data_IF_200176533839
#
_entry.id   IF_200176533839
#
_cell.length_a   1.000
_cell.length_b   1.000
_cell.length_c   1.000
_cell.angle_alpha   90.00
_cell.angle_beta   90.00
_cell.angle_gamma   90.00
#
_symmetry.space_group_name_H-M   'P 1'
#
loop_
_entity.id
_entity.type
_entity.pdbx_description
1 polymer ?
#
# COMPACT_ATOMS: atom_id res chain seq x y z
N UNK A 1 -36.71 -28.46 -11.54
CA UNK A 1 -35.76 -28.63 -12.71
C UNK A 1 -34.50 -27.87 -11.84
N UNK A 2 -33.27 -29.41 -12.34
CA UNK A 2 -32.25 -29.40 -11.91
C UNK A 2 -31.45 -29.37 -13.63
N UNK A 3 -30.41 -28.81 -13.89
CA UNK A 3 -30.21 -28.57 -15.20
C UNK A 3 -28.69 -27.58 -15.13
N UNK A 4 -27.61 -28.10 -15.34
CA UNK A 4 -26.44 -28.10 -15.85
C UNK A 4 -25.87 -26.72 -15.13
N UNK A 5 -25.05 -27.45 -14.11
CA UNK A 5 -23.86 -26.45 -13.18
C UNK A 5 -22.41 -26.74 -13.53
N UNK A 6 -22.24 -27.86 -13.88
CA UNK A 6 -20.81 -29.00 -14.26
C UNK A 6 -19.85 -28.58 -14.98
N UNK A 7 -20.40 -27.78 -16.37
CA UNK A 7 -19.47 -27.95 -17.61
C UNK A 7 -18.81 -26.50 -17.51
N UNK A 8 -19.13 -25.52 -16.76
CA UNK A 8 -18.19 -24.16 -17.01
C UNK A 8 -16.79 -24.32 -16.11
N UNK A 9 -16.85 -25.10 -15.60
CA UNK A 9 -15.47 -25.02 -14.07
C UNK A 9 -14.50 -26.07 -15.26
N UNK A 10 -14.80 -26.40 -16.37
CA UNK A 10 -13.64 -27.83 -16.69
C UNK A 10 -12.95 -26.67 -17.42
N UNK A 11 -13.58 -25.23 -18.56
CA UNK A 11 -12.30 -24.61 -19.16
C UNK A 11 -11.88 -23.45 -18.70
N UNK A 12 -12.31 -23.12 -17.70
CA UNK A 12 -11.59 -21.98 -16.42
C UNK A 12 -10.43 -22.58 -15.86
N UNK A 13 -10.31 -23.81 -15.58
CA UNK A 13 -9.73 -24.50 -14.35
C UNK A 13 -8.07 -25.10 -15.47
N UNK A 14 -8.70 -25.26 -16.95
CA UNK A 14 -7.76 -25.95 -18.40
C UNK A 14 -6.81 -24.07 -18.56
N UNK A 15 -7.57 -23.26 -18.84
CA UNK A 15 -6.86 -21.97 -18.77
C UNK A 15 -6.15 -21.46 -18.26
N UNK A 16 -6.46 -21.27 -17.11
CA UNK A 16 -5.65 -20.91 -15.78
C UNK A 16 -4.16 -22.23 -15.96
N UNK A 17 -4.57 -23.68 -15.50
CA UNK A 17 -3.41 -24.34 -15.96
C UNK A 17 -2.36 -24.25 -17.36
N UNK A 18 -2.85 -23.65 -18.05
CA UNK A 18 -2.51 -23.52 -19.95
C UNK A 18 -1.75 -21.74 -18.95
N UNK A 19 -1.98 -21.52 -18.92
CA UNK A 19 -1.37 -20.05 -18.52
C UNK A 19 -0.67 -20.05 -17.13
N UNK A 20 -0.22 -20.77 -16.47
CA UNK A 20 0.30 -21.20 -15.52
C UNK A 20 2.05 -22.19 -16.10
N UNK A 21 1.50 -22.94 -17.25
CA UNK A 21 2.55 -23.81 -17.52
C UNK A 21 3.06 -22.71 -18.70
N UNK A 22 2.62 -21.97 -19.80
CA UNK A 22 3.51 -21.09 -20.11
C UNK A 22 4.42 -20.19 -19.88
N UNK A 23 3.87 -19.54 -18.77
CA UNK A 23 4.13 -18.51 -17.66
C UNK A 23 5.67 -19.18 -17.10
N UNK A 24 5.75 -20.67 -16.58
CA UNK A 24 7.11 -20.91 -16.00
C UNK A 24 7.86 -21.18 -16.88
N UNK A 25 7.62 -20.70 -18.13
CA UNK A 25 9.05 -20.67 -19.63
C UNK A 25 9.07 -19.20 -19.86
N UNK A 26 9.12 -18.56 -19.15
CA UNK A 26 9.56 -17.04 -19.24
C UNK A 26 11.01 -17.07 -19.13
N UNK A 27 12.08 -16.63 -19.93
CA UNK A 27 13.77 -16.59 -19.17
C UNK A 27 13.49 -15.69 -18.16
N UNK A 28 14.88 -15.72 -16.97
CA UNK A 28 14.91 -15.59 -15.82
C UNK A 28 15.31 -13.78 -15.65
N UNK A 29 15.41 -13.10 -17.07
CA UNK A 29 15.51 -11.89 -16.99
C UNK A 29 14.67 -10.85 -16.78
N UNK A 30 13.59 -11.17 -16.08
CA UNK A 30 12.23 -10.39 -15.65
C UNK A 30 12.24 -10.33 -14.37
N UNK A 31 13.39 -10.22 -13.86
CA UNK A 31 13.67 -9.59 -12.41
C UNK A 31 13.10 -8.20 -12.36
N UNK A 32 12.04 -8.28 -11.12
CA UNK A 32 11.59 -6.53 -10.61
C UNK A 32 12.65 -5.60 -10.78
N UNK A 33 12.40 -4.07 -11.94
CA UNK A 33 12.99 -3.38 -11.81
C UNK A 33 14.54 -2.55 -11.34
N UNK A 34 13.80 -2.67 -9.12
CA UNK A 34 14.60 -2.09 -8.51
C UNK A 34 15.73 -3.21 -8.17
N UNK A 35 15.55 -4.64 -8.37
CA UNK A 35 16.31 -5.40 -8.37
C UNK A 35 17.43 -5.63 -9.90
N UNK A 36 17.08 -5.07 -10.85
CA UNK A 36 18.07 -5.15 -12.01
C UNK A 36 18.74 -3.59 -11.70
N UNK A 37 18.61 -3.06 -11.18
CA UNK A 37 19.63 -1.89 -10.88
C UNK A 37 20.22 -1.88 -9.81
N UNK A 38 19.80 -2.59 -8.88
CA UNK A 38 20.77 -2.76 -7.61
C UNK A 38 22.24 -4.25 -8.13
N UNK A 39 21.62 -4.33 -9.33
CA UNK A 39 22.78 -5.86 -9.32
C UNK A 39 22.38 -6.71 -9.82
N UNK A 40 20.83 -6.88 -9.78
CA UNK A 40 20.48 -8.74 -9.75
C UNK A 40 20.31 -9.25 -8.36
N UNK A 41 20.21 -8.36 -7.08
CA UNK A 41 20.47 -8.84 -5.83
C UNK A 41 18.76 -9.29 -5.71
N UNK A 42 18.84 -10.42 -4.75
CA UNK A 42 17.31 -11.00 -4.53
C UNK A 42 16.55 -10.04 -4.35
N UNK A 43 15.01 -10.34 -4.21
CA UNK A 43 14.23 -9.13 -3.36
C UNK A 43 14.15 -9.51 -1.75
N UNK A 44 14.25 -10.66 -1.60
CA UNK A 44 14.74 -11.01 -0.12
C UNK A 44 15.75 -10.29 0.65
N UNK A 45 16.63 -9.50 -0.42
CA UNK A 45 17.87 -8.28 0.17
C UNK A 45 17.02 -7.27 1.00
N UNK A 46 15.85 -6.67 0.01
CA UNK A 46 14.75 -5.59 0.27
C UNK A 46 13.56 -6.01 1.48
N UNK A 47 13.29 -7.10 0.98
CA UNK A 47 12.01 -7.84 1.46
C UNK A 47 12.08 -8.75 2.29
N UNK A 48 11.02 -8.54 3.43
CA UNK A 48 11.25 -10.17 4.71
C UNK A 48 10.36 -11.07 3.87
N UNK A 49 9.56 -11.11 2.93
CA UNK A 49 8.82 -11.75 2.31
C UNK A 49 8.41 -10.74 0.85
N UNK A 50 7.85 -11.06 -0.09
CA UNK A 50 7.49 -10.72 -1.40
C UNK A 50 6.74 -9.77 -0.69
N UNK A 51 6.32 -8.06 -0.95
CA UNK A 51 5.66 -6.84 -0.45
C UNK A 51 5.24 -7.14 1.40
N UNK A 52 6.28 -7.61 2.11
CA UNK A 52 6.57 -6.35 3.07
C UNK A 52 8.55 -6.06 3.11
N UNK A 53 8.55 -4.70 3.17
CA UNK A 53 9.97 -4.05 3.78
C UNK A 53 10.38 -5.11 4.55
N UNK A 54 11.82 -5.39 4.51
CA UNK A 54 12.79 -5.23 5.71
C UNK A 54 13.73 -3.87 6.03
N UNK A 55 14.52 -3.75 7.14
CA UNK A 55 15.27 -2.67 7.15
C UNK A 55 16.26 -2.39 5.92
N UNK A 56 16.47 -2.94 5.27
CA UNK A 56 16.96 -2.61 4.04
C UNK A 56 16.34 -1.87 3.35
N UNK A 57 15.12 -2.76 2.83
CA UNK A 57 14.12 -1.62 2.18
C UNK A 57 13.43 -0.79 2.30
N UNK A 58 13.28 -0.49 3.74
CA UNK A 58 13.18 0.72 4.27
C UNK A 58 13.85 1.83 3.91
N UNK A 59 15.09 1.75 4.11
CA UNK A 59 16.02 2.43 3.49
C UNK A 59 16.21 2.84 2.27
N UNK A 60 15.94 1.81 1.58
CA UNK A 60 16.49 1.63 0.00
C UNK A 60 15.24 2.57 -0.51
N UNK A 61 14.16 2.46 0.14
CA UNK A 61 12.98 3.57 -0.31
C UNK A 61 13.36 5.04 -0.01
N UNK A 62 13.49 5.28 1.53
CA UNK A 62 13.75 6.39 1.91
C UNK A 62 15.07 7.31 1.27
N UNK A 63 16.10 6.29 0.80
CA UNK A 63 17.49 7.11 -0.29
C UNK A 63 16.54 7.42 -1.06
N UNK A 64 15.40 7.46 -1.69
CA UNK A 64 15.54 7.49 -3.01
C UNK A 64 15.68 6.30 -4.20
N UNK A 65 15.23 5.30 -3.41
CA UNK A 65 15.12 3.76 -4.44
C UNK A 65 16.80 3.86 -4.88
N UNK A 66 17.76 3.81 -3.56
CA UNK A 66 19.22 3.41 -3.90
C UNK A 66 19.87 2.66 -2.43
N UNK A 67 20.60 2.28 -2.85
CA UNK A 67 21.83 1.22 -1.89
C UNK A 67 22.74 2.24 -1.11
N UNK A 68 23.02 2.07 0.10
CA UNK A 68 23.52 2.69 0.58
C UNK A 68 25.55 2.96 0.29
N UNK A 69 26.00 4.00 -0.62
CA UNK A 69 27.03 4.65 -0.69
C UNK A 69 26.70 4.65 -2.47
N UNK A 70 25.25 3.77 -3.50
CA UNK A 70 25.03 3.88 -4.47
C UNK A 70 25.66 5.53 -5.68
N UNK A 71 26.28 5.81 -6.61
CA UNK A 71 26.09 6.68 -7.44
C UNK A 71 25.36 6.58 -8.63
N UNK A 72 24.68 7.55 -8.89
CA UNK A 72 23.94 7.48 -10.31
C UNK A 72 23.63 8.43 -11.12
N UNK A 73 24.35 8.22 -12.48
CA UNK A 73 24.64 9.27 -13.57
C UNK A 73 23.69 8.31 -14.43
N UNK A 74 22.33 8.78 -15.03
CA UNK A 74 21.71 8.34 -16.22
C UNK A 74 21.70 9.22 -17.56
N UNK A 75 23.22 10.17 -17.31
CA UNK A 75 23.38 10.39 -18.58
C UNK A 75 24.96 9.52 -19.14
N UNK A 76 24.97 8.43 -18.13
CA UNK A 76 25.71 7.41 -18.63
C UNK A 76 25.54 6.56 -19.74
N UNK A 77 25.92 6.59 -20.73
CA UNK A 77 26.45 5.81 -22.09
C UNK A 77 25.18 3.80 -21.88
N UNK A 78 25.17 4.03 -20.65
CA UNK A 78 24.84 2.08 -20.20
C UNK A 78 23.45 2.45 -19.33
N UNK A 79 22.82 3.65 -20.01
CA UNK A 79 21.13 3.72 -19.28
C UNK A 79 20.57 2.82 -20.26
N UNK A 80 19.81 2.03 -19.23
CA UNK A 80 18.72 1.06 -19.76
C UNK A 80 17.32 1.03 -19.68
N UNK A 81 16.49 1.51 -19.65
CA UNK A 81 15.18 2.47 -19.49
C UNK A 81 14.61 0.98 -19.15
N UNK A 82 14.65 -0.45 -19.36
CA UNK A 82 14.05 -1.58 -18.93
C UNK A 82 14.75 -1.95 -17.06
N UNK A 83 16.19 -1.62 -16.84
CA UNK A 83 16.32 -1.19 -15.59
C UNK A 83 15.28 -0.65 -14.48
N UNK A 84 14.80 0.64 -14.96
CA UNK A 84 13.99 1.82 -14.13
C UNK A 84 12.40 1.35 -14.09
N UNK A 85 12.10 0.64 -14.97
CA UNK A 85 10.45 -0.22 -15.17
C UNK A 85 10.16 -1.24 -14.74
N UNK A 86 8.72 -1.63 -14.07
CA UNK A 86 8.50 -3.23 -14.15
C UNK A 86 7.10 -2.57 -14.17
N UNK A 87 6.38 -4.17 -14.72
CA UNK A 87 5.13 -4.03 -15.09
C UNK A 87 4.06 -5.24 -14.05
N UNK A 88 3.47 -5.14 -13.17
CA UNK A 88 2.70 -5.61 -12.27
C UNK A 88 1.75 -6.18 -12.92
N UNK A 89 1.21 -7.76 -13.14
CA UNK A 89 -0.23 -7.61 -13.31
C UNK A 89 -1.16 -8.65 -12.39
N UNK A 90 -2.32 -8.21 -11.74
CA UNK A 90 -2.83 -8.86 -10.55
C UNK A 90 -4.53 -9.03 -11.02
N UNK A 91 -4.42 -10.06 -11.80
CA UNK A 91 -5.65 -10.79 -12.11
C UNK A 91 -6.13 -11.44 -11.10
N UNK A 92 -7.43 -11.35 -10.41
CA UNK A 92 -8.05 -12.11 -9.27
C UNK A 92 -9.50 -12.42 -9.75
N UNK A 93 -10.21 -13.54 -8.89
CA UNK A 93 -11.71 -14.03 -8.47
C UNK A 93 -11.75 -13.67 -7.14
N UNK A 94 -13.35 -12.67 -6.67
CA UNK A 94 -13.44 -12.68 -5.47
C UNK A 94 -15.01 -13.45 -5.41
N UNK A 95 -15.14 -13.32 -4.41
CA UNK A 95 -16.88 -13.96 -4.44
C UNK A 95 -17.15 -13.36 -3.17
N UNK A 96 -18.64 -12.48 -3.03
CA UNK A 96 -18.56 -11.97 -1.69
C UNK A 96 -20.37 -12.37 -1.72
N UNK A 97 -20.87 -12.59 0.26
CA UNK A 97 -21.97 -13.10 -0.39
C UNK A 97 -23.39 -12.19 -0.56
N UNK A 98 -24.03 -13.06 -1.13
CA UNK A 98 -24.86 -12.10 -1.38
C UNK A 98 -24.55 -10.81 -3.00
N UNK A 99 -23.44 -10.88 -3.30
CA UNK A 99 -23.41 -10.75 -4.36
C UNK A 99 -22.27 -11.14 -5.04
N UNK A 100 -22.20 -12.39 -5.11
CA UNK A 100 -21.81 -13.86 -6.20
C UNK A 100 -20.29 -13.87 -6.41
N UNK A 101 -19.94 -14.24 -8.03
CA UNK A 101 -18.51 -14.60 -8.08
C UNK A 101 -18.42 -13.64 -9.47
N UNK A 102 -17.29 -13.23 -8.95
CA UNK A 102 -16.33 -12.34 -10.00
C UNK A 102 -15.56 -12.60 -10.59
N UNK A 103 -15.07 -12.34 -11.91
CA UNK A 103 -13.54 -12.50 -12.10
C UNK A 103 -13.43 -11.16 -12.74
N UNK A 104 -12.23 -10.86 -12.24
CA UNK A 104 -11.52 -9.48 -12.99
C UNK A 104 -10.17 -9.90 -13.36
N UNK A 105 -9.89 -8.79 -14.40
CA UNK A 105 -8.41 -9.05 -15.05
C UNK A 105 -7.63 -8.37 -14.67
N UNK A 106 -7.92 -7.73 -12.84
CA UNK A 106 -7.57 -6.43 -12.35
C UNK A 106 -6.70 -5.69 -12.22
N UNK A 107 -5.56 -5.20 -12.14
CA UNK A 107 -4.56 -3.67 -12.00
C UNK A 107 -3.09 -4.39 -12.64
N UNK A 108 -3.43 -3.72 -13.73
CA UNK A 108 -1.59 -3.55 -14.64
C UNK A 108 -1.03 -2.46 -13.89
N UNK A 109 0.01 -2.16 -13.08
CA UNK A 109 0.97 -1.49 -12.51
C UNK A 109 1.81 -1.25 -13.15
N UNK A 110 1.99 0.01 -13.52
CA UNK A 110 3.21 0.30 -13.99
C UNK A 110 4.37 1.35 -13.00
N UNK A 111 5.36 0.87 -12.67
CA UNK A 111 6.70 1.23 -11.58
C UNK A 111 7.48 1.41 -12.61
N UNK A 112 7.86 2.70 -12.62
CA UNK A 112 9.12 3.78 -12.97
C UNK A 112 9.59 4.32 -11.72
N UNK A 113 11.07 3.73 -11.40
CA UNK A 113 11.50 4.94 -10.44
C UNK A 113 13.35 4.36 -10.70
N UNK A 114 13.78 5.40 -9.84
CA UNK A 114 15.41 5.02 -9.36
C UNK A 114 15.73 6.70 -9.38
N UNK A 115 16.75 6.32 -9.09
CA UNK A 115 18.25 7.53 -9.43
C UNK A 115 18.18 8.23 -10.61
N UNK A 116 18.43 9.63 -10.86
CA UNK A 116 18.47 10.73 -11.86
C UNK A 116 19.89 10.94 -11.72
N UNK A 117 20.29 11.31 -10.25
CA UNK A 117 21.66 11.91 -10.33
C UNK A 117 21.73 11.21 -8.45
N UNK A 118 23.38 11.61 -7.94
CA UNK A 118 23.26 10.92 -6.52
C UNK A 118 22.88 11.69 -5.57
N UNK A 119 21.86 12.73 -5.62
CA UNK A 119 21.02 13.66 -4.97
C UNK A 119 19.19 13.51 -5.37
N UNK A 120 19.13 13.32 -6.78
CA UNK A 120 17.73 12.94 -7.12
C UNK A 120 17.11 11.88 -7.84
N UNK A 121 16.23 11.54 -7.09
CA UNK A 121 15.66 10.29 -7.88
C UNK A 121 13.89 10.74 -8.33
N UNK A 122 13.88 9.76 -9.34
CA UNK A 122 12.16 10.07 -9.80
C UNK A 122 11.36 9.06 -9.05
N UNK A 123 10.64 8.73 -9.00
CA UNK A 123 9.18 7.66 -8.85
C UNK A 123 8.15 7.76 -9.58
N UNK A 124 7.72 6.59 -9.89
CA UNK A 124 5.92 6.12 -11.00
C UNK A 124 5.20 5.22 -10.39
N UNK A 125 4.23 5.27 -9.98
CA UNK A 125 3.46 4.29 -9.75
C UNK A 125 1.62 4.57 -10.56
N UNK A 126 1.72 3.81 -11.16
CA UNK A 126 0.52 4.09 -12.23
C UNK A 126 -0.14 2.90 -12.76
N UNK A 127 -1.37 2.95 -12.22
CA UNK A 127 -2.62 1.40 -12.02
C UNK A 127 -3.36 1.84 -13.28
N UNK A 128 -3.37 1.20 -13.90
CA UNK A 128 -4.62 0.80 -14.63
C UNK A 128 -5.62 -0.45 -14.55
N UNK A 129 -6.58 0.05 -14.03
CA UNK A 129 -7.54 -0.85 -13.48
C UNK A 129 -8.47 -1.19 -14.69
N UNK A 130 -8.08 -2.63 -15.19
CA UNK A 130 -8.63 -2.94 -16.60
C UNK A 130 -10.28 -3.22 -16.41
N UNK A 131 -10.76 -3.53 -15.84
CA UNK A 131 -12.25 -3.54 -15.58
C UNK A 131 -13.28 -2.41 -15.10
N UNK A 132 -12.59 -1.23 -14.63
CA UNK A 132 -13.40 0.14 -14.47
C UNK A 132 -12.74 1.05 -15.63
N UNK A 133 -12.07 1.03 -16.69
CA UNK A 133 -11.01 1.88 -17.74
C UNK A 133 -10.66 2.87 -16.92
N UNK A 134 -10.11 2.66 -16.13
CA UNK A 134 -9.57 4.06 -15.04
C UNK A 134 -8.33 3.81 -15.04
N UNK A 135 -7.49 4.89 -14.93
CA UNK A 135 -6.10 5.43 -14.80
C UNK A 135 -5.72 5.93 -13.62
N UNK A 136 -5.19 5.45 -12.76
CA UNK A 136 -5.24 6.15 -11.54
C UNK A 136 -3.67 6.25 -11.54
N UNK A 137 -3.49 7.19 -10.68
CA UNK A 137 -1.35 7.94 -10.65
C UNK A 137 -1.61 7.33 -9.16
N UNK A 138 -0.99 6.22 -9.22
CA UNK A 138 -0.86 6.29 -7.57
C UNK A 138 0.34 6.65 -6.48
N UNK A 139 1.64 6.49 -7.19
CA UNK A 139 2.86 7.66 -6.86
C UNK A 139 3.11 8.19 -7.89
N UNK A 140 3.99 9.57 -7.36
CA UNK A 140 4.72 10.43 -8.74
C UNK A 140 5.69 11.57 -7.94
N UNK A 141 6.28 11.24 -7.94
CA UNK A 141 7.51 12.62 -7.10
C UNK A 141 8.54 12.41 -7.83
N UNK A 142 9.25 13.30 -7.68
CA UNK A 142 10.77 13.68 -7.06
C UNK A 142 10.95 13.67 -5.73
N UNK A 143 12.52 12.70 -5.19
CA UNK A 143 12.60 12.86 -4.37
C UNK A 143 14.11 13.43 -4.52
N UNK A 144 14.42 14.67 -3.22
CA UNK A 144 16.02 14.81 -3.59
C UNK A 144 16.43 14.19 -2.18
N UNK A 145 17.76 13.57 -2.39
CA UNK A 145 18.41 13.32 -0.58
C UNK A 145 19.61 13.62 -0.67
N UNK A 146 19.90 14.32 0.48
CA UNK A 146 21.26 15.30 0.98
C UNK A 146 22.36 13.83 0.51
N UNK A 147 22.57 12.71 1.64
CA UNK A 147 23.40 11.83 1.90
C UNK A 147 22.92 10.96 1.34
N UNK A 148 23.50 9.53 1.26
CA UNK A 148 23.10 8.15 1.19
C UNK A 148 23.48 7.74 2.38
N UNK A 149 24.51 8.12 3.51
CA UNK A 149 24.52 7.77 4.53
C UNK A 149 23.64 7.75 6.08
N UNK A 150 23.53 7.38 7.21
CA UNK A 150 22.53 7.09 8.17
C UNK A 150 21.73 8.44 8.55
N UNK A 151 22.40 9.78 8.03
CA UNK A 151 22.18 11.10 8.76
C UNK A 151 21.55 11.96 7.01
N UNK A 152 20.99 12.33 6.90
CA UNK A 152 20.62 13.45 5.88
C UNK A 152 19.03 13.97 6.14
N UNK A 153 18.94 15.06 5.15
CA UNK A 153 18.04 15.81 4.55
C UNK A 153 17.42 14.96 3.18
N UNK A 154 15.85 15.23 3.54
CA UNK A 154 15.10 14.59 1.97
C UNK A 154 14.06 15.39 1.67
N UNK A 155 13.60 15.67 0.53
CA UNK A 155 12.47 16.44 0.30
C UNK A 155 11.68 15.78 -1.04
N UNK A 156 10.64 15.41 -1.01
CA UNK A 156 9.44 14.37 -1.84
C UNK A 156 8.68 16.24 -2.53
N UNK A 157 8.83 15.83 -3.75
CA UNK A 157 7.49 16.77 -4.60
C UNK A 157 6.62 15.88 -5.65
N UNK A 158 5.45 16.37 -5.06
CA UNK A 158 4.33 15.32 -6.36
C UNK A 158 3.50 15.04 -5.45
N UNK A 159 2.78 13.83 -6.25
CA UNK A 159 1.70 12.83 -5.50
C UNK A 159 2.64 11.81 -4.51
N UNK A 160 2.53 11.79 -2.93
CA UNK A 160 2.99 10.43 -2.57
C UNK A 160 2.41 10.13 -1.14
N UNK A 161 2.35 9.26 -0.49
CA UNK A 161 2.27 7.99 0.65
C UNK A 161 2.90 9.16 1.74
N UNK A 162 2.56 9.65 2.84
CA UNK A 162 3.74 9.71 4.09
C UNK A 162 4.38 7.96 4.22
N UNK A 163 5.59 8.30 3.94
CA UNK A 163 6.60 6.97 4.58
C UNK A 163 6.13 5.87 5.86
N UNK A 164 5.96 6.78 6.71
CA UNK A 164 5.09 5.67 7.81
C UNK A 164 3.97 4.39 7.64
N UNK A 165 3.35 5.22 6.19
CA UNK A 165 2.28 4.30 5.99
C UNK A 165 2.91 3.36 5.11
N UNK A 166 3.53 4.28 3.97
CA UNK A 166 3.91 3.28 2.70
C UNK A 166 4.84 2.09 3.32
N UNK A 167 5.81 2.29 4.32
CA UNK A 167 6.80 1.28 4.62
C UNK A 167 6.23 0.58 5.63
N UNK A 168 4.83 0.41 6.01
CA UNK A 168 4.59 -0.42 7.03
C UNK A 168 3.26 -1.11 6.77
N UNK A 169 1.90 -0.46 6.12
CA UNK A 169 0.47 -0.74 5.81
C UNK A 169 0.16 -0.70 4.86
N UNK A 170 0.26 0.48 4.23
CA UNK A 170 -0.80 1.05 2.75
C UNK A 170 0.46 0.83 1.84
N UNK A 171 1.51 0.59 1.80
CA UNK A 171 2.31 0.76 0.78
C UNK A 171 2.38 -0.47 -0.28
N UNK A 172 2.23 -0.57 -1.51
CA UNK A 172 2.20 -1.84 -2.44
C UNK A 172 3.56 -1.61 -2.53
N UNK A 173 3.84 -3.52 -2.12
CA UNK A 173 2.97 -4.11 -2.41
C UNK A 173 3.02 -4.59 -0.62
N UNK A 174 2.07 -5.23 -0.33
CA UNK A 174 1.43 -5.80 0.81
C UNK A 174 1.04 -7.21 1.15
N UNK A 175 1.47 -7.75 2.08
CA UNK A 175 1.40 -9.15 2.28
C UNK A 175 -0.38 -9.93 2.29
N UNK A 176 -1.20 -9.24 2.61
CA UNK A 176 -2.73 -9.22 2.56
C UNK A 176 -3.43 -8.37 1.53
N UNK A 177 -4.36 -8.81 0.99
CA UNK A 177 -4.55 -8.16 -0.57
C UNK A 177 -5.80 -6.86 -0.02
N UNK A 178 -6.38 -7.32 0.61
CA UNK A 178 -7.32 -6.03 1.69
C UNK A 178 -6.48 -5.52 2.26
N UNK A 179 -7.01 -4.29 2.61
CA UNK A 179 -6.26 -3.35 3.44
C UNK A 179 -7.25 -3.05 4.84
N UNK A 180 -6.06 -2.82 5.87
CA UNK A 180 -6.85 -2.70 7.19
C UNK A 180 -8.28 -1.49 7.13
N UNK A 181 -9.25 -1.87 7.75
CA UNK A 181 -10.56 -0.88 7.77
C UNK A 181 -10.53 0.50 8.53
N UNK A 182 -9.81 0.38 9.02
CA UNK A 182 -9.30 1.90 9.85
C UNK A 182 -8.31 2.80 9.06
N UNK A 183 -7.55 1.84 7.86
CA UNK A 183 -6.94 2.87 7.09
C UNK A 183 -7.30 3.07 5.62
N UNK A 184 -8.87 2.46 5.46
CA UNK A 184 -9.28 2.56 4.65
C UNK A 184 -10.89 2.58 4.36
N UNK A 185 -11.48 2.91 5.25
CA UNK A 185 -12.43 3.72 6.04
C UNK A 185 -12.89 4.76 5.90
N UNK A 186 -14.04 5.54 5.57
CA UNK A 186 -14.30 7.06 5.25
C UNK A 186 -14.62 7.11 6.50
N UNK A 187 -14.32 8.35 7.32
CA UNK A 187 -14.88 8.93 8.05
C UNK A 187 -16.09 9.45 8.41
N UNK A 188 -16.54 10.15 7.32
CA UNK A 188 -18.14 10.02 7.14
C UNK A 188 -18.33 10.05 5.55
N UNK A 189 -19.79 9.92 5.66
CA UNK A 189 -20.33 9.56 4.02
C UNK A 189 -19.95 10.09 2.76
N UNK A 190 -19.66 11.53 2.93
CA UNK A 190 -19.14 12.58 2.31
C UNK A 190 -17.97 12.66 2.27
N UNK A 191 -16.85 12.61 3.13
CA UNK A 191 -15.88 12.78 2.90
C UNK A 191 -15.04 11.87 2.97
N UNK A 192 -14.41 11.79 1.85
CA UNK A 192 -13.25 10.41 0.73
C UNK A 192 -12.17 10.49 1.68
N UNK A 193 -11.92 11.41 2.51
CA UNK A 193 -11.05 11.47 3.25
C UNK A 193 -10.45 9.94 3.68
N UNK A 194 -9.18 9.12 3.39
CA UNK A 194 -8.88 8.10 4.46
C UNK A 194 -7.09 8.61 5.00
N UNK A 195 -6.84 7.36 5.90
CA UNK A 195 -4.92 7.86 5.84
C UNK A 195 -4.41 7.60 5.29
N UNK A 196 -4.72 6.61 4.04
CA UNK A 196 -3.73 6.09 3.01
C UNK A 196 -3.94 6.75 1.91
N UNK A 197 -4.88 7.76 2.06
CA UNK A 197 -4.75 8.87 0.60
C UNK A 197 -3.66 9.71 0.69
N UNK A 198 -3.08 9.40 -1.02
CA UNK A 198 -2.08 10.25 -1.23
C UNK A 198 -1.96 12.25 -1.18
N UNK A 199 -1.19 12.99 -0.84
CA UNK A 199 -1.10 14.07 -0.84
C UNK A 199 -0.04 14.14 -2.32
N UNK A 200 -0.75 15.31 -2.63
CA UNK A 200 -0.01 16.15 -3.98
C UNK A 200 0.49 17.47 -3.63
N UNK A 201 1.74 17.70 -3.09
CA UNK A 201 2.47 18.90 -2.63
C UNK A 201 4.19 18.37 -2.42
N UNK A 202 4.39 19.08 -1.25
CA UNK A 202 5.66 18.47 -0.69
C UNK A 202 6.05 17.97 0.59
N UNK A 203 6.79 17.23 0.77
CA UNK A 203 7.23 16.17 2.25
C UNK A 203 8.90 16.60 2.43
N UNK A 204 9.33 17.04 3.80
CA UNK A 204 10.17 17.50 4.47
C UNK A 204 10.41 16.50 5.24
N UNK A 205 11.53 15.89 4.69
CA UNK A 205 12.48 14.91 5.66
C UNK A 205 13.75 15.44 6.29
N UNK A 206 13.95 14.60 7.84
CA UNK A 206 15.28 14.33 8.22
C UNK A 206 15.32 12.67 9.05
N UNK A 207 16.48 12.20 8.99
CA UNK A 207 16.94 11.07 8.88
C UNK A 207 18.12 10.94 9.99
N UNK A 208 17.98 10.52 11.27
CA UNK A 208 19.23 10.49 12.55
C UNK A 208 19.32 8.64 12.56
N UNK A 209 20.36 8.39 12.20
CA UNK A 209 20.02 6.83 12.30
C UNK A 209 18.97 5.86 11.93
N UNK A 210 18.19 5.47 13.52
CA UNK A 210 17.21 4.89 13.62
C UNK A 210 15.85 5.99 13.60
N UNK A 211 16.16 7.13 13.66
CA UNK A 211 15.01 7.85 13.98
C UNK A 211 14.78 8.75 12.15
N UNK A 212 13.62 9.02 11.88
CA UNK A 212 12.95 9.63 11.14
C UNK A 212 11.43 10.71 11.60
N UNK A 213 11.96 11.55 10.98
CA UNK A 213 10.58 12.42 10.76
C UNK A 213 10.58 13.35 9.39
N UNK A 214 9.04 13.43 9.24
CA UNK A 214 8.79 13.86 7.99
C UNK A 214 7.56 15.07 8.48
N UNK A 215 7.69 16.02 7.49
CA UNK A 215 6.30 16.95 7.36
C UNK A 215 5.86 17.05 6.10
N UNK A 216 4.83 17.12 6.06
CA UNK A 216 3.90 17.05 4.69
C UNK A 216 3.26 18.34 4.66
N UNK A 217 2.95 18.80 3.12
CA UNK A 217 2.00 19.89 2.99
C UNK A 217 1.36 19.13 1.51
N UNK A 218 0.07 19.52 1.20
CA UNK A 218 -0.76 19.34 -0.07
C UNK A 218 -1.89 19.65 -0.40
N UNK A 219 -2.70 19.33 -1.36
CA UNK A 219 -3.83 19.47 -1.48
C UNK A 219 -4.21 17.51 -1.28
N UNK A 220 -5.15 17.41 0.13
CA UNK A 220 -5.76 16.22 -0.03
C UNK A 220 -6.22 15.86 -1.30
N UNK A 221 -6.78 14.94 -0.75
CA UNK A 221 -7.91 13.81 -1.66
C UNK A 221 -9.23 14.44 -2.26
N UNK A 222 -9.45 14.24 -2.89
CA UNK A 222 -11.07 14.75 -3.66
C UNK A 222 -11.48 16.06 -3.83
N UNK A 223 -9.54 17.28 -3.49
CA UNK A 223 -10.02 18.44 -4.00
C UNK A 223 -9.77 18.43 -5.50
N UNK A 224 -10.97 19.79 -6.19
CA UNK A 224 -10.34 20.07 -7.29
C UNK A 224 -9.67 21.15 -7.39
N UNK A 225 -9.50 21.85 -8.69
CA UNK A 225 -8.14 22.32 -9.07
C UNK A 225 -9.03 24.16 -8.74
N UNK A 226 -10.13 24.04 -7.93
CA UNK A 226 -10.58 25.58 -7.79
C UNK A 226 -10.46 25.78 -6.16
N UNK A 227 -10.20 24.58 -5.42
CA UNK A 227 -9.87 24.30 -4.09
C UNK A 227 -8.06 24.63 -3.24
N UNK A 228 -7.86 25.56 -2.66
CA UNK A 228 -6.54 26.30 -2.19
C UNK A 228 -6.57 25.77 -0.67
N UNK A 229 -7.05 24.95 -0.19
CA UNK A 229 -7.02 24.57 1.03
C UNK A 229 -5.51 23.47 0.95
N UNK A 230 -4.44 23.92 1.81
CA UNK A 230 -4.04 22.91 1.74
C UNK A 230 -3.52 22.04 3.50
N UNK A 231 -3.49 20.93 3.30
CA UNK A 231 -3.09 20.17 4.52
C UNK A 231 -2.23 19.37 4.54
N UNK A 232 -2.14 19.23 5.88
CA UNK A 232 -0.58 19.32 6.75
C UNK A 232 -0.62 17.65 7.15
N UNK A 233 0.59 17.13 7.28
CA UNK A 233 0.93 16.18 8.48
C UNK A 233 2.28 16.37 8.78
N UNK A 234 2.77 15.57 9.91
CA UNK A 234 3.77 15.05 10.39
C UNK A 234 3.71 13.55 10.81
N UNK A 235 4.86 12.80 10.93
CA UNK A 235 5.38 11.79 10.92
C UNK A 235 6.69 11.29 11.94
N UNK A 236 6.57 10.66 12.61
CA UNK A 236 8.22 10.66 13.84
C UNK A 236 7.92 8.94 13.73
N UNK A 237 9.12 8.69 13.00
CA UNK A 237 9.11 6.61 13.21
C UNK A 237 10.54 6.60 13.99
N UNK A 238 10.74 5.63 14.59
CA UNK A 238 12.02 4.93 15.45
C UNK A 238 11.59 3.50 14.62
N UNK A 239 12.83 3.31 14.01
CA UNK A 239 13.52 2.16 13.61
C UNK A 239 14.03 1.26 14.60
N UNK A 240 14.23 -0.24 14.95
CA UNK A 240 14.83 -1.04 15.58
C UNK A 240 15.09 -2.37 15.02
N UNK A 241 15.78 -3.18 15.62
CA UNK A 241 16.11 -4.20 15.15
C UNK A 241 17.13 -4.78 13.67
N UNK A 242 17.23 -5.72 13.08
CA UNK A 242 18.01 -5.83 11.89
C UNK A 242 16.66 -6.24 10.74
N UNK A 243 16.03 -6.71 11.54
CA UNK A 243 14.29 -7.52 10.17
C UNK A 243 13.54 -6.20 9.63
N UNK A 244 13.59 -5.06 10.12
CA UNK A 244 13.12 -3.65 9.89
C UNK A 244 11.82 -3.42 10.55
N UNK A 245 12.16 -3.94 11.87
CA UNK A 245 10.98 -3.79 12.84
C UNK A 245 10.74 -1.78 12.78
N UNK A 246 9.61 -1.12 13.36
CA UNK A 246 9.37 0.10 13.63
C UNK A 246 8.40 0.04 14.47
N UNK A 247 8.40 1.65 15.55
CA UNK A 247 6.97 2.34 15.75
C UNK A 247 7.09 3.84 15.29
N UNK A 248 6.07 4.48 14.88
CA UNK A 248 5.63 5.54 14.63
C UNK A 248 4.44 5.97 14.54
N UNK A 249 4.31 7.53 14.77
CA UNK A 249 3.09 8.65 15.22
C UNK A 249 3.24 9.31 14.06
N UNK A 250 1.76 9.29 14.08
CA UNK A 250 1.22 10.34 12.80
C UNK A 250 0.25 11.55 12.98
N UNK A 251 0.07 12.35 12.82
CA UNK A 251 -0.70 13.43 12.99
C UNK A 251 -1.04 14.49 11.39
N UNK A 252 -2.55 13.98 11.08
CA UNK A 252 -3.03 14.86 10.05
C UNK A 252 -3.98 16.14 10.32
N UNK A 253 -3.96 17.06 9.46
CA UNK A 253 -4.94 18.22 9.67
C UNK A 253 -5.25 18.82 8.43
N UNK A 254 -6.43 18.84 8.03
CA UNK A 254 -6.92 18.60 6.78
C UNK A 254 -8.44 19.03 6.35
N UNK A 255 -8.68 19.54 5.22
CA UNK A 255 -10.69 19.78 4.93
C UNK A 255 -11.28 19.39 3.66
N UNK A 256 -12.05 18.74 3.59
CA UNK A 256 -12.89 17.65 2.72
C UNK A 256 -13.42 19.32 2.19
N UNK A 257 -13.51 19.39 0.81
CA UNK A 257 -14.78 19.55 -0.33
C UNK A 257 -16.07 18.46 -0.31
N UNK A 258 -17.29 18.66 0.92
CA UNK A 258 -18.37 18.14 0.64
C UNK A 258 -19.16 18.09 -0.19
N UNK A 259 -20.04 17.42 -0.70
CA UNK A 259 -21.37 17.36 -2.23
C UNK A 259 -21.70 18.99 -1.38
N UNK A 260 -22.21 19.26 -2.50
CA UNK A 260 -22.76 20.76 -1.94
C UNK A 260 -21.62 21.83 -2.19
N UNK A 261 -20.47 21.68 -1.73
CA UNK A 261 -19.69 22.94 -1.46
C UNK A 261 -19.09 23.37 -0.20
N UNK A 262 -19.87 22.54 0.69
CA UNK A 262 -19.44 22.79 2.05
C UNK A 262 -17.90 22.14 2.46
N UNK A 263 -17.77 22.30 3.85
CA UNK A 263 -16.39 21.74 3.89
C UNK A 263 -16.47 21.45 5.34
N UNK A 264 -15.90 20.23 5.39
CA UNK A 264 -15.42 19.71 6.88
C UNK A 264 -13.92 19.55 7.02
N UNK A 265 -14.03 20.22 8.33
CA UNK A 265 -12.37 20.01 8.85
C UNK A 265 -12.48 18.80 9.44
N UNK A 266 -11.27 18.60 9.87
CA UNK A 266 -10.88 17.04 10.20
C UNK A 266 -9.60 17.33 11.09
N UNK A 267 -9.34 16.30 11.59
CA UNK A 267 -8.35 16.14 12.38
C UNK A 267 -7.84 14.66 12.54
N UNK A 268 -6.72 13.84 12.24
CA UNK A 268 -6.20 12.69 12.55
C UNK A 268 -4.98 12.22 13.58
N UNK A 269 -4.98 11.46 14.09
CA UNK A 269 -3.89 10.75 15.37
C UNK A 269 -3.41 9.36 14.90
N UNK A 270 -2.50 8.63 15.06
CA UNK A 270 -2.57 7.52 15.25
C UNK A 270 -0.92 7.05 15.57
N UNK A 271 -1.05 5.93 15.83
CA UNK A 271 0.35 5.04 16.06
C UNK A 271 0.36 3.72 15.15
N UNK A 272 1.44 3.64 14.48
CA UNK A 272 1.74 2.20 13.52
C UNK A 272 3.23 2.27 13.76
N UNK A 273 2.88 0.49 13.87
CA UNK A 273 4.49 -0.11 13.62
C UNK A 273 4.34 -1.39 13.27
N UNK A 274 5.40 -1.92 12.99
CA UNK A 274 5.46 -3.65 12.84
C UNK A 274 6.89 -4.31 13.77
N UNK A 275 6.87 -5.05 14.22
CA UNK A 275 7.73 -6.15 14.40
C UNK A 275 7.75 -7.11 13.76
N UNK A 276 9.07 -6.86 13.62
CA UNK A 276 9.33 -8.27 12.28
C UNK A 276 10.23 -9.00 12.66
N UNK A 277 10.67 -10.58 13.03
CA UNK A 277 11.75 -11.56 13.31
C UNK A 277 11.87 -12.65 12.09
N UNK A 278 12.57 -13.59 12.43
CA UNK A 278 13.07 -14.70 10.73
C UNK A 278 11.57 -15.04 10.48
N UNK A 279 10.80 -15.39 11.48
CA UNK A 279 9.50 -16.13 10.78
C UNK A 279 8.23 -15.58 11.41
N UNK A 280 8.51 -14.52 11.99
CA UNK A 280 6.88 -13.78 12.20
C UNK A 280 6.66 -12.48 11.96
N UNK A 281 5.90 -11.57 11.19
CA UNK A 281 5.60 -10.24 11.58
C UNK A 281 4.33 -9.86 12.17
N UNK A 282 4.46 -9.07 13.13
CA UNK A 282 2.98 -8.49 13.56
C UNK A 282 3.02 -7.09 12.86
N UNK A 283 2.23 -6.43 12.20
CA UNK A 283 2.05 -4.89 12.12
C UNK A 283 0.36 -4.63 12.80
N UNK A 284 0.94 -3.34 13.45
CA UNK A 284 -0.73 -3.24 13.78
C UNK A 284 -0.66 -1.58 13.99
N UNK A 285 -1.82 -0.77 13.92
CA UNK A 285 -2.20 0.95 14.28
C UNK A 285 -3.35 1.02 15.43
N UNK A 286 -3.01 1.80 15.73
CA UNK A 286 -3.78 2.54 16.34
C UNK A 286 -4.30 3.97 15.78
N UNK A 287 -5.47 4.79 15.51
CA UNK A 287 -6.08 5.82 14.95
C UNK A 287 -7.21 6.50 15.29
N UNK A 288 -7.26 7.56 15.63
CA UNK A 288 -8.07 8.65 15.92
C UNK A 288 -8.49 9.55 15.26
N UNK A 289 -9.27 10.17 15.78
CA UNK A 289 -9.61 12.03 15.10
C UNK A 289 -10.99 12.32 15.27
N UNK A 290 -11.10 13.60 14.44
CA UNK A 290 -12.58 13.84 14.40
C UNK A 290 -13.24 14.67 13.16
N UNK A 291 -14.22 15.51 12.94
CA UNK A 291 -14.84 16.09 11.80
C UNK A 291 -15.26 17.05 11.69
N UNK A 292 -15.29 18.24 12.00
CA UNK A 292 -16.38 19.35 11.82
C UNK A 292 -17.18 19.33 10.68
N UNK A 293 -18.44 18.31 10.94
CA UNK A 293 -19.52 18.32 9.62
C UNK A 293 -19.72 19.82 9.77
N UNK A 294 -20.40 20.00 8.49
CA UNK A 294 -21.17 21.38 8.27
C UNK A 294 -22.42 21.72 8.75
N UNK A 295 -23.23 20.70 9.25
CA UNK A 295 -24.20 20.71 9.79
C UNK A 295 -24.00 20.96 11.82
N UNK A 296 -22.61 21.39 12.15
CA UNK A 296 -22.31 21.81 13.01
C UNK A 296 -22.11 20.49 14.24
N UNK A 297 -22.14 19.63 13.65
CA UNK A 297 -21.58 17.74 14.52
C UNK A 297 -20.35 17.96 14.70
N UNK A 298 -20.03 17.81 15.67
CA UNK A 298 -18.51 16.63 15.92
C UNK A 298 -18.78 15.39 15.43
N UNK A 299 -18.10 14.91 14.80
CA UNK A 299 -18.04 13.49 14.33
C UNK A 299 -16.95 12.79 14.56
N UNK A 300 -16.64 11.66 15.91
CA UNK A 300 -15.50 11.02 16.48
C UNK A 300 -15.18 9.62 15.13
N UNK A 301 -14.40 9.38 14.66
CA UNK A 301 -13.85 8.00 14.25
C UNK A 301 -12.51 7.70 15.15
N UNK A 302 -12.68 6.81 15.42
CA UNK A 302 -11.47 5.41 15.78
C UNK A 302 -11.13 3.98 15.45
N UNK A 303 -10.41 3.67 15.50
CA UNK A 303 -10.42 1.79 15.22
C UNK A 303 -8.93 1.63 15.28
N UNK A 304 -8.50 -0.04 14.97
CA UNK A 304 -7.25 -0.48 15.19
C UNK A 304 -7.04 -1.61 13.98
N UNK A 305 -6.14 -2.03 13.74
CA UNK A 305 -5.83 -3.35 13.61
C UNK A 305 -4.82 -3.91 14.21
N UNK A 306 -4.76 -5.32 14.28
CA UNK A 306 -3.37 -6.15 14.04
C UNK A 306 -3.69 -7.18 13.07
N UNK A 307 -2.06 -7.37 12.45
CA UNK A 307 -2.22 -8.25 11.86
C UNK A 307 -1.06 -8.82 11.93
N UNK A 308 -1.07 -10.69 12.31
CA UNK A 308 -0.21 -11.42 12.55
C UNK A 308 0.80 -12.46 11.27
N UNK A 309 1.84 -12.34 10.31
CA UNK A 309 2.33 -13.50 9.74
C UNK A 309 3.11 -14.26 9.97
N UNK A 310 2.81 -15.28 9.69
CA UNK A 310 3.60 -16.87 9.72
C UNK A 310 4.22 -17.09 8.41
N UNK A 311 5.67 -17.11 8.52
CA UNK A 311 6.15 -18.09 7.54
C UNK A 311 6.01 -19.34 7.68
N UNK A 312 5.16 -20.42 6.88
CA UNK A 312 5.17 -21.85 6.85
C UNK A 312 5.66 -22.65 6.21
N UNK A 313 6.53 -21.84 5.26
CA UNK A 313 7.36 -22.54 4.24
C UNK A 313 8.42 -21.30 4.12
N UNK A 314 9.05 -22.02 2.88
CA UNK A 314 10.35 -21.22 2.49
C UNK A 314 9.83 -20.32 1.59
N UNK A 315 8.54 -19.90 0.56
CA UNK A 315 7.98 -18.87 0.12
C UNK A 315 6.53 -18.78 0.60
N UNK A 316 6.24 -19.55 1.33
CA UNK A 316 5.06 -18.97 1.94
C UNK A 316 4.27 -18.67 3.52
N UNK A 317 3.68 -17.86 3.37
CA UNK A 317 3.07 -17.07 4.42
C UNK A 317 1.67 -16.93 4.85
N UNK A 318 1.42 -17.38 6.26
CA UNK A 318 0.16 -17.76 6.32
C UNK A 318 -0.30 -16.50 7.63
N UNK A 319 -1.42 -15.52 7.08
CA UNK A 319 -1.49 -14.12 7.96
C UNK A 319 -3.20 -14.38 8.36
N UNK A 320 -3.14 -13.54 9.91
CA UNK A 320 -4.54 -13.17 10.22
C UNK A 320 -3.96 -12.08 10.73
N UNK A 321 -5.53 -11.29 10.30
CA UNK A 321 -5.30 -9.78 11.12
C UNK A 321 -6.92 -9.62 11.25
N UNK A 322 -7.13 -9.06 12.38
CA UNK A 322 -8.47 -8.47 13.55
C UNK A 322 -8.67 -6.40 13.22
N UNK A 323 -9.32 -6.35 12.36
CA UNK A 323 -9.89 -5.09 12.05
C UNK A 323 -11.02 -4.60 13.01
N UNK A 324 -10.62 -3.43 13.87
CA UNK A 324 -12.08 -2.67 14.38
C UNK A 324 -11.83 -0.74 14.10
N UNK A 325 -12.98 -0.78 13.21
CA UNK A 325 -13.70 0.70 13.02
C UNK A 325 -15.16 1.64 13.22
N UNK A 326 -14.77 2.29 13.90
CA UNK A 326 -16.10 3.36 14.45
C UNK A 326 -15.99 4.47 13.76
N UNK A 327 -17.25 5.09 13.67
CA UNK A 327 -16.96 6.08 12.98
C UNK A 327 -18.79 7.01 13.39
N UNK A 328 -18.75 7.79 13.77
CA UNK A 328 -20.19 8.75 13.77
C UNK A 328 -20.67 8.84 12.62
N UNK A 329 -21.96 8.85 12.51
CA UNK A 329 -22.60 9.30 11.76
C UNK A 329 -23.59 10.58 11.79
N UNK A 330 -23.18 11.45 10.72
CA UNK A 330 -24.11 12.87 10.80
C UNK A 330 -25.64 12.85 11.00
N UNK A 331 -26.12 11.97 10.85
CA UNK A 331 -27.70 12.06 11.37
C UNK A 331 -27.87 11.98 12.59
N UNK A 332 -26.53 11.05 13.29
CA UNK A 332 -26.79 10.48 14.57
C UNK A 332 -26.59 9.26 14.76
N UNK A 333 -25.93 8.48 15.59
CA UNK A 333 -25.37 7.26 16.19
C UNK A 333 -23.98 6.68 15.28
N UNK A 334 -23.64 5.98 15.58
CA UNK A 334 -22.40 5.22 14.92
C UNK A 334 -22.45 4.02 14.03
N UNK A 335 -21.51 3.77 13.36
CA UNK A 335 -20.95 2.88 12.48
C UNK A 335 -20.13 2.20 12.75
N UNK A 336 -20.38 0.77 13.00
CA UNK A 336 -18.93 -0.12 13.50
C UNK A 336 -18.53 -1.17 12.69
N UNK A 337 -17.63 -1.22 12.25
CA UNK A 337 -16.81 -2.31 11.33
C UNK A 337 -16.09 -3.31 12.10
N UNK A 338 -16.16 -4.80 12.57
CA UNK A 338 -14.82 -5.20 12.61
C UNK A 338 -14.96 -6.67 12.45
N UNK A 339 -13.98 -7.22 12.44
CA UNK A 339 -13.84 -8.91 12.25
C UNK A 339 -12.59 -9.39 11.48
N UNK A 340 -12.61 -10.94 11.22
CA UNK A 340 -11.13 -11.31 10.61
C UNK A 340 -10.75 -11.01 9.36
N UNK A 341 -9.68 -10.86 9.22
CA UNK A 341 -9.02 -11.61 8.13
C UNK A 341 -7.77 -12.51 8.07
N UNK A 342 -8.26 -13.52 6.82
CA UNK A 342 -7.11 -14.67 6.85
C UNK A 342 -6.57 -14.94 5.48
N UNK A 343 -5.53 -15.63 5.90
CA UNK A 343 -5.27 -15.85 3.92
C UNK A 343 -3.57 -16.69 4.45
N UNK A 344 -3.28 -16.95 2.95
CA UNK A 344 -1.99 -17.22 2.97
C UNK A 344 -1.42 -17.13 1.23
N UNK A 345 -0.28 -16.62 1.66
CA UNK A 345 0.75 -15.59 0.13
C UNK A 345 1.31 -17.29 0.01
N UNK A 346 2.06 -17.36 -1.65
CA UNK A 346 2.88 -18.27 -1.69
C UNK A 346 3.78 -17.36 -3.37
N UNK A 347 4.66 -17.63 -2.98
CA UNK A 347 5.77 -16.79 -4.27
C UNK A 347 7.03 -17.86 -4.63
N UNK A 348 6.48 -18.73 -5.82
CA UNK A 348 7.15 -19.43 -6.12
C UNK A 348 8.39 -19.27 -6.78
N UNK A 349 8.74 -18.04 -7.14
CA UNK A 349 9.57 -17.31 -7.92
C UNK A 349 9.37 -15.87 -7.32
N UNK A 350 10.79 -15.03 -7.60
CA UNK A 350 10.85 -13.51 -7.46
C UNK A 350 9.85 -12.49 -8.00
N UNK A 351 9.08 -13.31 -9.17
CA UNK A 351 7.58 -12.73 -10.32
C UNK A 351 6.93 -12.64 -9.96
N UNK A 352 6.52 -14.54 -8.98
CA UNK A 352 5.13 -14.48 -8.70
C UNK A 352 4.43 -14.52 -7.28
N UNK A 353 3.43 -13.98 -7.09
CA UNK A 353 2.55 -14.74 -5.98
C UNK A 353 1.05 -14.85 -6.07
N UNK A 354 0.77 -15.57 -5.31
CA UNK A 354 -0.48 -16.17 -5.35
C UNK A 354 -1.13 -16.04 -3.94
N UNK A 355 -2.17 -15.49 -4.03
CA UNK A 355 -2.90 -15.19 -2.55
C UNK A 355 -3.97 -15.56 -2.71
N UNK A 356 -4.69 -16.35 -1.40
CA UNK A 356 -6.01 -16.51 -1.56
C UNK A 356 -5.93 -15.68 0.40
N UNK A 357 -7.34 -15.49 0.01
CA UNK A 357 -7.93 -14.13 1.48
C UNK A 357 -9.48 -14.41 1.30
N UNK A 358 -9.74 -14.53 2.51
CA UNK A 358 -11.02 -14.57 2.99
C UNK A 358 -11.44 -13.65 4.24
N UNK A 359 -12.75 -13.07 4.32
CA UNK A 359 -12.42 -11.90 5.16
C UNK A 359 -13.91 -12.18 5.56
N UNK A 360 -14.18 -11.62 6.94
CA UNK A 360 -15.86 -11.97 7.38
C UNK A 360 -15.87 -10.52 8.50
N UNK A 361 -16.29 -9.23 8.05
CA UNK A 361 -16.48 -8.20 8.44
C UNK A 361 -18.41 -7.92 9.18
N UNK A 362 -17.98 -7.89 10.24
CA UNK A 362 -19.21 -7.39 10.91
C UNK A 362 -19.89 -6.10 10.08
N UNK A 363 -20.64 -5.14 9.72
CA UNK A 363 -21.18 -4.17 9.34
C UNK A 363 -22.20 -3.35 10.34
N UNK A 364 -22.31 -2.43 11.42
CA UNK A 364 -23.89 -2.89 12.03
C UNK A 364 -24.58 -4.03 12.49
N UNK A 365 -24.33 -4.86 12.57
CA UNK A 365 -25.17 -6.42 13.07
C UNK A 365 -24.74 -7.06 11.22
N UNK A 366 -24.53 -6.84 10.44
CA UNK A 366 -24.32 -7.35 8.93
C UNK A 366 -23.08 -7.60 8.85
N UNK A 367 -23.15 -9.37 8.66
CA UNK A 367 -22.37 -10.11 8.07
C UNK A 367 -21.63 -9.73 6.62
N UNK A 368 -20.42 -9.35 5.96
CA UNK A 368 -19.98 -9.35 5.13
C UNK A 368 -19.08 -10.48 4.35
N UNK A 369 -19.31 -11.46 4.20
CA UNK A 369 -18.52 -12.53 4.22
C UNK A 369 -17.51 -12.46 2.48
N UNK A 370 -16.27 -12.95 2.75
CA UNK A 370 -15.54 -12.80 0.84
C UNK A 370 -14.73 -13.72 1.18
N UNK A 371 -13.96 -14.25 -0.34
CA UNK A 371 -12.93 -14.72 -0.69
C UNK A 371 -12.01 -14.41 -1.64
N UNK A 372 -11.27 -13.88 -1.96
CA UNK A 372 -10.59 -13.37 -2.83
C UNK A 372 -9.37 -14.75 -3.83
N UNK A 373 -8.94 -14.66 -4.67
CA UNK A 373 -8.15 -15.19 -4.59
C UNK A 373 -7.12 -14.26 -6.01
N UNK A 374 -6.04 -14.09 -5.78
CA UNK A 374 -5.37 -12.93 -7.44
C UNK A 374 -3.82 -13.56 -7.03
N UNK A 375 -3.54 -13.60 -8.04
CA UNK A 375 -2.30 -13.82 -8.79
C UNK A 375 -1.64 -12.30 -9.37
N UNK A 376 -0.52 -11.77 -8.36
CA UNK A 376 0.74 -11.11 -9.05
C UNK A 376 1.50 -11.71 -9.73
N UNK A 377 1.77 -11.04 -10.96
CA UNK A 377 2.94 -11.68 -11.61
C UNK A 377 3.74 -9.75 -12.30
N UNK A 378 4.64 -9.71 -11.81
CA UNK A 378 5.76 -8.79 -12.27
C UNK A 378 6.71 -9.08 -13.52
N UNK A 379 6.99 -8.22 -14.67
CA UNK A 379 7.63 -8.21 -15.89
C UNK A 379 9.32 -7.42 -15.87
#
# INVERSE_FOLDING_TARGET
MMGTGHRFISFTALAMLLFITLFLMLPADAVPAFSRRAGGVSCNMCHWHQNALNATGKQYLQSGVRLPGEQADVTASDFKVGDYASLVLAPNLSAVEHDGTVFSAGDAVLWLGGPVDNLFSALAEVEFKIDDEEVEVEEVYVHFVSDLGNNYFSARFGQFQPFLFLSNVSGPPRITLSRPEVMSGRATNDNTFRPRNRLRGIELGAVDGPLAGYVGLGNGTGQNASDNHMDVYVTVERAFGTQGSSIGAWAYWGEAVLTGGFRDSFERYGVIGNYTAQKTRAVGGLLFGDNEDPGGADLDNDGWFLEIDQRVGVDTVAYFRWDEFNRDLAAGGERETDGPTLGISWTPTELSRFTIEAQSLDTDGTDVDSIVVEMHLAI
#
